data_IF_570237852046
#
_entry.id   IF_570237852046
#
_cell.length_a   1.000
_cell.length_b   1.000
_cell.length_c   1.000
_cell.angle_alpha   90.00
_cell.angle_beta   90.00
_cell.angle_gamma   90.00
#
_symmetry.space_group_name_H-M   'P 1'
#
loop_
_entity.id
_entity.type
_entity.pdbx_description
1 polymer ?
#
# COMPACT_ATOMS: atom_id res chain seq x y z
N UNK A 1 -40.21 -11.32 -7.77
CA UNK A 1 -39.32 -10.93 -7.16
C UNK A 1 -37.71 -11.58 -7.59
N UNK A 2 -37.32 -10.66 -8.72
CA UNK A 2 -35.92 -11.45 -9.09
C UNK A 2 -34.47 -11.12 -8.14
N UNK A 3 -34.27 -12.50 -7.76
CA UNK A 3 -33.25 -12.75 -6.92
C UNK A 3 -31.76 -11.78 -8.02
N UNK A 4 -31.19 -11.06 -7.46
CA UNK A 4 -30.39 -10.15 -7.76
C UNK A 4 -28.79 -11.24 -8.26
N UNK A 5 -28.04 -11.35 -9.05
CA UNK A 5 -27.06 -11.83 -9.47
C UNK A 5 -25.87 -11.38 -9.05
N UNK A 6 -25.83 -11.55 -7.87
CA UNK A 6 -24.93 -11.15 -6.31
C UNK A 6 -23.25 -11.71 -6.86
N UNK A 7 -23.59 -13.07 -7.26
CA UNK A 7 -22.21 -13.29 -7.23
C UNK A 7 -21.49 -13.61 -8.34
N UNK A 8 -21.77 -13.07 -9.50
CA UNK A 8 -20.71 -13.25 -10.68
C UNK A 8 -20.18 -11.58 -10.83
N UNK A 9 -20.75 -10.80 -10.12
CA UNK A 9 -20.19 -9.55 -10.18
C UNK A 9 -19.07 -9.11 -9.21
N UNK A 10 -19.31 -9.83 -8.34
CA UNK A 10 -18.35 -9.96 -7.25
C UNK A 10 -16.90 -10.64 -7.66
N UNK A 11 -17.20 -11.50 -8.42
CA UNK A 11 -16.13 -13.05 -8.80
C UNK A 11 -15.23 -12.24 -9.88
N UNK A 12 -15.90 -11.48 -10.74
CA UNK A 12 -15.54 -10.48 -12.03
C UNK A 12 -14.76 -8.93 -11.55
N UNK A 13 -15.45 -8.39 -10.38
CA UNK A 13 -14.68 -7.28 -9.65
C UNK A 13 -13.22 -8.01 -8.49
N UNK A 14 -13.25 -8.65 -8.03
CA UNK A 14 -12.06 -9.41 -6.84
C UNK A 14 -10.97 -10.11 -7.73
N UNK A 15 -11.31 -10.78 -9.11
CA UNK A 15 -10.23 -10.71 -10.13
C UNK A 15 -9.47 -9.75 -10.95
N UNK A 16 -10.51 -8.98 -11.13
CA UNK A 16 -10.03 -7.82 -11.78
C UNK A 16 -9.23 -7.11 -11.33
N UNK A 17 -9.41 -6.85 -9.70
CA UNK A 17 -8.50 -6.53 -8.55
C UNK A 17 -6.85 -7.06 -8.67
N UNK A 18 -7.39 -8.27 -8.78
CA UNK A 18 -6.16 -9.26 -8.21
C UNK A 18 -4.86 -9.01 -9.76
N UNK A 19 -5.55 -9.03 -10.93
CA UNK A 19 -5.46 -8.89 -11.77
C UNK A 19 -4.34 -7.01 -12.48
N UNK A 20 -4.86 -6.36 -11.90
CA UNK A 20 -4.55 -4.88 -11.78
C UNK A 20 -3.45 -5.11 -11.06
N UNK A 21 -3.52 -5.10 -9.39
CA UNK A 21 -2.80 -5.27 -8.66
C UNK A 21 -1.26 -5.71 -8.83
N UNK A 22 -1.32 -7.07 -9.45
CA UNK A 22 -0.16 -7.64 -10.04
C UNK A 22 0.78 -7.17 -11.04
N UNK A 23 -0.40 -6.40 -11.91
CA UNK A 23 0.23 -6.15 -13.18
C UNK A 23 1.30 -4.80 -12.68
N UNK A 24 0.62 -3.79 -11.64
CA UNK A 24 1.04 -2.55 -10.87
C UNK A 24 2.32 -2.60 -9.80
N UNK A 25 2.62 -4.56 -9.39
CA UNK A 25 3.56 -4.61 -8.27
C UNK A 25 4.44 -4.72 -9.71
N UNK A 26 4.45 -5.57 -10.82
CA UNK A 26 5.31 -5.84 -11.89
C UNK A 26 5.95 -4.74 -12.10
N UNK A 27 4.88 -3.42 -12.32
CA UNK A 27 5.36 -2.25 -12.98
C UNK A 27 6.56 -1.96 -11.58
N UNK A 28 5.91 -1.58 -10.46
CA UNK A 28 6.64 -1.10 -9.60
C UNK A 28 8.18 -1.68 -9.37
N UNK A 29 8.15 -3.23 -9.64
CA UNK A 29 9.43 -4.02 -9.86
C UNK A 29 10.63 -3.54 -10.84
N UNK A 30 10.07 -3.33 -12.25
CA UNK A 30 10.64 -2.99 -13.10
C UNK A 30 11.09 -1.75 -13.00
N UNK A 31 9.95 -0.12 -12.43
CA UNK A 31 10.74 0.94 -12.33
C UNK A 31 11.89 0.52 -11.49
N UNK A 32 11.97 0.04 -10.55
CA UNK A 32 12.91 0.30 -9.12
C UNK A 32 13.97 -0.42 -9.55
N UNK A 33 14.45 -1.59 -10.53
CA UNK A 33 15.28 -1.81 -11.03
C UNK A 33 15.65 -1.00 -12.20
N UNK A 34 15.09 -0.38 -12.89
CA UNK A 34 15.35 0.51 -13.45
C UNK A 34 16.27 2.05 -13.15
N UNK A 35 15.72 2.21 -12.15
CA UNK A 35 16.03 3.35 -10.93
C UNK A 35 17.01 3.29 -9.89
N UNK A 36 17.83 1.93 -10.08
CA UNK A 36 18.86 1.41 -9.32
C UNK A 36 19.73 0.95 -10.24
N UNK A 37 19.67 0.61 -11.75
CA UNK A 37 20.51 0.53 -12.33
C UNK A 37 20.78 2.18 -13.09
N UNK A 38 20.24 3.49 -12.75
CA UNK A 38 20.14 4.95 -13.50
C UNK A 38 21.36 5.77 -12.04
N UNK A 39 20.34 5.42 -11.07
CA UNK A 39 21.06 6.37 -9.91
C UNK A 39 21.76 5.62 -8.58
N UNK A 40 21.99 4.85 -8.83
CA UNK A 40 22.93 3.51 -8.43
C UNK A 40 21.97 3.63 -6.44
N UNK A 41 22.74 3.33 -5.62
CA UNK A 41 22.87 3.63 -4.44
C UNK A 41 21.61 4.75 -3.60
N UNK A 42 21.77 5.91 -4.01
CA UNK A 42 21.72 7.00 -3.60
C UNK A 42 19.82 6.95 -3.88
N UNK A 43 19.18 6.32 -4.50
CA UNK A 43 17.52 6.47 -4.64
C UNK A 43 17.29 5.19 -4.05
N UNK A 44 17.93 4.20 -3.48
CA UNK A 44 17.96 3.06 -2.61
C UNK A 44 16.60 2.81 -1.68
N UNK A 45 16.53 4.12 -0.98
CA UNK A 45 15.74 4.15 0.55
C UNK A 45 14.44 4.22 -0.31
N UNK A 46 14.29 5.36 -1.45
CA UNK A 46 12.72 5.59 -2.16
C UNK A 46 12.64 4.14 -2.56
N UNK A 47 13.57 4.04 -3.59
CA UNK A 47 13.00 2.65 -4.57
C UNK A 47 12.41 1.40 -3.07
N UNK A 48 13.26 1.48 -2.45
CA UNK A 48 13.20 0.12 -1.32
C UNK A 48 11.70 0.51 -0.75
N UNK A 49 11.21 2.02 -0.39
CA UNK A 49 9.80 2.03 0.48
C UNK A 49 8.60 2.46 -0.69
N UNK A 50 9.01 2.69 -1.84
CA UNK A 50 8.15 2.35 -3.01
C UNK A 50 7.73 1.14 -3.43
N UNK A 51 8.44 -0.24 -3.53
CA UNK A 51 8.36 -1.55 -3.27
C UNK A 51 8.07 -1.94 -2.41
N UNK A 52 8.24 -1.56 -0.57
CA UNK A 52 7.37 -1.83 0.06
C UNK A 52 5.84 -1.88 0.00
N UNK A 53 5.70 -0.25 -0.22
CA UNK A 53 3.70 0.42 -0.28
C UNK A 53 3.04 -0.65 -0.81
N UNK A 54 3.85 -1.03 -2.41
CA UNK A 54 3.25 -1.28 -3.49
C UNK A 54 3.04 -2.81 -3.50
N UNK A 55 4.33 -3.90 -2.67
CA UNK A 55 4.20 -5.06 -2.17
C UNK A 55 3.69 -5.67 -1.38
N UNK A 56 3.06 -4.93 -0.32
CA UNK A 56 2.52 -4.82 1.03
C UNK A 56 0.82 -4.37 0.22
N UNK A 57 0.60 -3.80 -0.11
CA UNK A 57 -0.33 -4.02 -0.93
C UNK A 57 -0.58 -5.00 -1.95
N UNK A 58 -0.04 -5.29 -3.10
CA UNK A 58 -0.06 -6.56 -3.84
C UNK A 58 -0.53 -7.79 -2.86
N UNK A 59 0.43 -8.14 -1.69
CA UNK A 59 0.01 -9.02 -0.76
C UNK A 59 -1.26 -9.22 -0.20
N UNK A 60 -1.63 -7.84 0.24
CA UNK A 60 -3.17 -7.85 1.14
C UNK A 60 -3.67 -8.93 0.23
N UNK A 61 -4.15 -7.62 -1.00
CA UNK A 61 -4.67 -8.16 -1.94
C UNK A 61 -5.20 -9.47 -2.78
N UNK A 62 -3.99 -9.93 -2.88
CA UNK A 62 -4.17 -11.66 -3.58
C UNK A 62 -4.52 -12.38 -2.11
N UNK A 63 -3.85 -12.22 -1.15
CA UNK A 63 -4.02 -12.90 -0.22
C UNK A 63 -5.65 -12.51 0.42
N UNK A 64 -6.13 -12.13 0.09
CA UNK A 64 -7.74 -11.12 0.65
C UNK A 64 -7.49 -10.80 2.17
N UNK A 65 -6.56 -9.89 2.09
CA UNK A 65 -6.24 -10.08 3.82
C UNK A 65 -6.05 -8.30 3.92
N UNK A 66 -6.74 -7.84 3.37
CA UNK A 66 -6.57 -6.09 3.83
C UNK A 66 -7.48 -5.67 4.56
N UNK A 67 -8.48 -7.07 5.29
CA UNK A 67 -9.24 -6.52 6.00
C UNK A 67 -8.48 -7.05 7.30
N UNK A 68 -7.81 -7.68 7.35
CA UNK A 68 -7.33 -8.37 8.50
C UNK A 68 -6.36 -6.86 9.54
N UNK A 69 -6.31 -6.80 10.57
CA UNK A 69 -5.82 -6.22 11.02
C UNK A 69 -4.13 -6.14 11.44
N UNK A 70 -3.58 -7.43 11.43
CA UNK A 70 -2.23 -7.52 11.06
C UNK A 70 -1.49 -6.41 9.82
N UNK A 71 -2.28 -6.83 8.65
CA UNK A 71 -1.79 -6.06 7.47
C UNK A 71 -2.31 -4.46 7.22
N UNK A 72 -3.08 -4.58 7.71
CA UNK A 72 -3.54 -2.77 8.19
C UNK A 72 -2.48 -2.08 9.06
N UNK A 73 -2.21 -2.60 10.00
CA UNK A 73 -1.12 -2.13 11.13
C UNK A 73 0.30 -2.04 10.21
N UNK A 74 0.97 -3.10 9.29
CA UNK A 74 1.89 -3.25 8.19
C UNK A 74 2.22 -2.12 7.07
N UNK A 75 0.56 -2.12 6.56
CA UNK A 75 0.54 -1.45 5.32
C UNK A 75 0.86 0.11 5.73
N UNK A 76 -0.27 0.52 6.87
CA UNK A 76 0.02 1.84 6.84
C UNK A 76 0.86 2.32 8.04
N UNK A 77 1.61 1.57 8.98
CA UNK A 77 2.32 2.17 9.39
C UNK A 77 3.74 2.16 8.52
N UNK A 78 4.23 1.37 8.01
CA UNK A 78 4.91 1.29 6.68
C UNK A 78 4.97 2.85 5.61
N UNK A 79 3.83 3.03 5.52
CA UNK A 79 3.19 4.32 4.58
C UNK A 79 3.59 5.82 5.98
N UNK A 80 3.07 5.50 6.86
CA UNK A 80 3.48 6.70 7.77
C UNK A 80 5.36 6.85 8.20
N UNK A 81 5.90 5.46 8.21
CA UNK A 81 7.48 5.55 8.39
C UNK A 81 7.90 5.96 7.23
N UNK A 82 7.54 5.48 6.03
CA UNK A 82 8.42 5.85 4.52
C UNK A 82 8.08 7.58 4.31
N UNK A 83 6.96 7.73 4.61
CA UNK A 83 6.40 9.74 4.23
C UNK A 83 7.26 10.32 5.49
N UNK A 84 7.67 9.72 6.71
CA UNK A 84 8.08 10.90 7.49
C UNK A 84 10.28 10.60 6.91
N UNK A 85 10.08 9.04 6.47
CA UNK A 85 11.37 9.22 5.44
C UNK A 85 11.99 10.00 4.49
N UNK A 86 11.00 10.30 3.90
CA UNK A 86 10.59 11.09 2.33
C UNK A 86 11.35 12.83 2.95
N UNK A 87 9.97 12.90 4.09
CA UNK A 87 10.00 14.02 3.84
C UNK A 87 11.13 14.46 4.67
N UNK A 88 11.93 13.66 5.80
CA UNK A 88 13.23 14.72 6.18
C UNK A 88 14.48 14.29 5.50
N UNK A 89 14.78 13.96 4.14
CA UNK A 89 15.23 13.74 3.22
C UNK A 89 15.16 14.90 2.06
N UNK A 90 13.73 14.94 1.65
CA UNK A 90 13.25 15.85 0.89
C UNK A 90 12.72 17.66 1.04
N UNK A 91 12.51 17.15 2.78
CA UNK A 91 11.58 18.56 3.37
C UNK A 91 9.86 18.63 2.45
N UNK A 92 9.51 17.71 1.59
CA UNK A 92 8.24 17.96 0.90
C UNK A 92 6.73 17.96 1.52
N UNK A 93 6.22 18.80 1.44
CA UNK A 93 4.73 18.66 2.65
C UNK A 93 4.17 17.99 2.21
N UNK A 94 4.15 17.16 0.59
CA UNK A 94 3.99 15.90 0.43
C UNK A 94 3.63 14.61 0.81
N UNK A 95 5.22 14.40 1.24
CA UNK A 95 5.73 13.39 2.45
C UNK A 95 5.22 13.31 3.52
N UNK A 96 5.12 14.85 4.25
CA UNK A 96 4.55 15.00 5.63
C UNK A 96 3.11 14.48 5.40
N UNK A 97 1.91 14.80 4.46
CA UNK A 97 0.87 14.52 4.29
C UNK A 97 0.65 12.72 4.18
N UNK A 98 1.34 12.44 3.44
CA UNK A 98 1.19 11.12 3.61
C UNK A 98 1.81 9.95 4.78
N UNK A 99 2.94 10.59 5.53
CA UNK A 99 3.10 10.14 6.96
C UNK A 99 1.39 10.34 7.75
N UNK A 100 1.28 11.56 7.74
CA UNK A 100 -0.07 12.17 8.87
C UNK A 100 -1.19 10.89 8.24
N UNK A 101 -1.22 10.91 6.50
CA UNK A 101 -2.46 9.62 6.26
C UNK A 101 -1.72 8.26 7.06
N UNK A 102 -0.65 7.92 6.90
CA UNK A 102 -0.55 6.54 7.32
C UNK A 102 -0.81 6.29 9.02
N UNK A 103 -0.24 7.37 9.66
CA UNK A 103 -0.58 7.87 11.57
C UNK A 103 -1.70 7.83 11.95
N UNK A 104 -2.48 8.30 10.69
CA UNK A 104 -4.15 8.54 11.41
C UNK A 104 -5.15 7.32 10.97
N UNK A 105 -4.16 6.32 10.16
CA UNK A 105 -5.24 4.99 9.74
C UNK A 105 -5.02 4.20 10.44
N UNK A 106 -4.06 4.31 11.17
CA UNK A 106 -3.30 3.77 12.36
C UNK A 106 -4.04 4.26 13.63
N UNK A 107 -3.97 5.20 13.89
CA UNK A 107 -5.21 6.42 15.32
C UNK A 107 -6.71 5.45 15.26
N UNK A 108 -7.43 5.32 14.25
CA UNK A 108 -8.51 4.98 13.92
C UNK A 108 -8.76 3.27 14.32
N UNK A 109 -7.46 2.52 13.80
CA UNK A 109 -7.95 1.45 13.97
C UNK A 109 -7.66 0.92 15.27
N UNK A 110 -6.70 1.92 16.08
CA UNK A 110 -6.56 2.21 17.58
C UNK A 110 -7.74 2.13 18.26
N UNK A 111 -8.54 3.46 17.73
CA UNK A 111 -9.40 3.83 18.42
C UNK A 111 -10.96 2.88 18.37
N UNK A 112 -11.10 2.70 17.62
CA UNK A 112 -11.93 1.11 17.27
C UNK A 112 -11.96 0.01 17.90
N UNK A 113 -11.02 0.33 18.62
CA UNK A 113 -10.44 -1.51 19.30
C UNK A 113 -10.95 -0.79 21.21
N UNK A 114 -10.84 0.76 20.93
CA UNK A 114 -11.15 1.29 22.11
C UNK A 114 -12.56 1.49 22.47
N UNK A 115 -13.27 1.51 21.66
CA UNK A 115 -14.70 2.10 21.56
C UNK A 115 -15.78 0.75 21.44
N UNK A 116 -15.11 -0.42 20.83
CA UNK A 116 -16.10 -1.99 20.82
C UNK A 116 -15.96 -2.82 21.94
#
# INVERSE_FOLDING_TARGET
MTRRSTSRARFDVTLVSKVVVSLLFLVALAAAAMSVRADGFDSLATTAGSLYVTGALAVGVLRDATDTRRWRVAFFGGVAVFGLAEYAASSEWFDLLLAAAGAAMLAGDAFDRFSG
#
